data_IF_806306846604
#
_entry.id   IF_806306846604
#
_cell.length_a   1.000
_cell.length_b   1.000
_cell.length_c   1.000
_cell.angle_alpha   90.00
_cell.angle_beta   90.00
_cell.angle_gamma   90.00
#
_symmetry.space_group_name_H-M   'P 1'
#
loop_
_entity.id
_entity.type
_entity.pdbx_description
1 polymer ?
#
# COMPACT_ATOMS: atom_id res chain seq x y z
N UNK A 1 -7.58 19.27 2.55
CA UNK A 1 -8.13 17.77 1.69
C UNK A 1 -7.45 17.10 2.86
N UNK A 2 -8.65 15.99 2.88
CA UNK A 2 -8.18 14.74 4.20
C UNK A 2 -7.04 13.91 3.62
N UNK A 3 -5.97 14.03 4.48
CA UNK A 3 -4.77 13.36 4.80
C UNK A 3 -5.25 11.94 4.85
N UNK A 4 -3.99 11.27 4.13
CA UNK A 4 -4.24 9.19 4.58
C UNK A 4 -3.16 9.01 4.39
N UNK A 5 -3.11 7.59 4.78
CA UNK A 5 -1.96 6.68 4.67
C UNK A 5 -2.63 5.15 4.63
N UNK A 6 -2.44 4.70 3.33
CA UNK A 6 -2.79 3.31 2.63
C UNK A 6 -1.70 2.92 3.02
N UNK A 7 -1.69 1.35 3.51
CA UNK A 7 -0.62 0.37 3.53
C UNK A 7 -1.44 -0.93 2.58
N UNK A 8 -0.57 -1.84 2.64
CA UNK A 8 -0.98 -2.91 2.33
C UNK A 8 0.22 -3.89 1.79
N UNK A 9 0.26 -5.73 1.98
CA UNK A 9 1.08 -6.48 1.57
C UNK A 9 0.80 -7.25 0.23
N UNK A 10 1.65 -7.73 -0.54
CA UNK A 10 1.65 -8.83 -1.19
C UNK A 10 2.45 -10.49 -1.06
N UNK A 11 1.91 -11.10 -0.46
CA UNK A 11 2.72 -11.90 0.15
C UNK A 11 3.49 -12.78 -1.07
N UNK A 12 2.52 -13.48 -1.79
CA UNK A 12 3.83 -14.18 -3.18
C UNK A 12 4.88 -13.30 -3.71
N UNK A 13 4.79 -11.75 -3.84
CA UNK A 13 5.82 -11.17 -3.71
C UNK A 13 6.75 -10.65 -3.17
N UNK A 14 6.20 -11.01 -1.33
CA UNK A 14 6.76 -10.76 -0.10
C UNK A 14 7.17 -9.15 -0.11
N UNK A 15 5.81 -8.14 -0.15
CA UNK A 15 6.19 -7.01 -0.86
C UNK A 15 5.36 -6.09 0.03
N UNK A 16 5.77 -5.30 0.77
CA UNK A 16 4.82 -4.17 1.68
C UNK A 16 5.06 -2.80 0.61
N UNK A 17 3.79 -2.59 0.58
CA UNK A 17 3.59 -1.30 0.32
C UNK A 17 2.53 -0.16 0.81
N UNK A 18 3.18 1.07 1.36
CA UNK A 18 3.06 2.35 1.51
C UNK A 18 2.16 3.29 0.67
N UNK A 19 1.25 4.02 0.54
CA UNK A 19 0.78 4.81 -0.48
C UNK A 19 0.25 6.59 0.50
N UNK A 20 0.89 7.62 0.05
CA UNK A 20 0.42 8.64 1.02
C UNK A 20 -0.51 9.50 0.05
N UNK A 21 -0.98 10.48 0.90
CA UNK A 21 -2.41 11.31 0.16
C UNK A 21 -1.28 12.34 -0.65
N UNK A 22 0.09 12.58 -0.53
CA UNK A 22 0.27 13.28 -1.47
C UNK A 22 0.88 12.63 -2.93
N UNK A 23 0.50 10.95 -3.35
CA UNK A 23 0.99 10.09 -3.85
C UNK A 23 2.56 9.74 -3.74
N UNK A 24 3.04 10.25 -2.73
CA UNK A 24 4.33 9.78 -2.58
C UNK A 24 4.05 7.96 -2.46
N UNK A 25 5.27 7.00 -2.08
CA UNK A 25 4.62 5.61 -1.71
C UNK A 25 6.31 5.03 -1.46
N UNK A 26 6.19 4.21 -0.52
CA UNK A 26 7.05 3.41 -0.50
C UNK A 26 6.92 2.05 -0.27
N UNK A 27 8.06 1.58 -0.96
CA UNK A 27 8.01 -0.19 -1.33
C UNK A 27 9.15 -0.50 0.17
N UNK A 28 8.63 -2.23 0.69
CA UNK A 28 9.38 -2.87 1.14
C UNK A 28 9.02 -3.74 1.28
N UNK A 29 10.60 -4.98 1.20
CA UNK A 29 10.56 -6.80 1.11
C UNK A 29 10.46 -6.84 2.44
N UNK A 30 9.12 -7.28 2.64
CA UNK A 30 8.64 -8.20 3.92
C UNK A 30 9.43 -8.68 4.68
N UNK A 31 10.33 -9.92 4.01
CA UNK A 31 11.07 -10.80 4.61
C UNK A 31 12.73 -10.30 5.42
N UNK A 32 13.00 -8.76 4.75
CA UNK A 32 14.27 -8.65 4.64
C UNK A 32 13.88 -7.33 5.74
N UNK A 33 13.08 -6.55 5.80
CA UNK A 33 12.68 -5.33 5.92
C UNK A 33 13.33 -4.55 5.41
N UNK A 34 13.18 -4.57 4.10
CA UNK A 34 14.62 -3.56 3.10
C UNK A 34 13.84 -2.74 2.29
N UNK A 35 14.25 -1.35 2.26
CA UNK A 35 14.13 -0.91 1.05
C UNK A 35 14.58 -1.18 -0.23
N UNK A 36 12.90 -1.09 -1.17
CA UNK A 36 12.70 -1.12 -2.86
C UNK A 36 12.92 0.32 -3.00
N UNK A 37 14.27 0.67 -3.10
CA UNK A 37 14.19 2.04 -4.22
C UNK A 37 14.33 2.41 -5.65
N UNK A 38 14.81 1.07 -6.26
CA UNK A 38 14.07 0.81 -7.71
C UNK A 38 13.15 -0.04 -8.00
N UNK A 39 11.65 0.07 -8.14
CA UNK A 39 10.70 -0.15 -8.03
C UNK A 39 10.57 -1.35 -9.66
N UNK A 40 10.20 -2.53 -9.42
CA UNK A 40 9.88 -3.12 -10.57
C UNK A 40 8.39 -3.23 -11.33
N UNK A 41 8.13 -3.64 -12.29
CA UNK A 41 6.82 -3.74 -13.05
C UNK A 41 5.64 -3.73 -12.07
N UNK A 42 6.27 -5.07 -11.64
CA UNK A 42 4.99 -5.20 -10.72
C UNK A 42 4.10 -4.54 -9.45
N UNK A 43 5.29 -3.74 -8.85
CA UNK A 43 5.29 -2.61 -7.53
C UNK A 43 4.74 -1.76 -8.18
N UNK A 44 4.63 -0.82 -9.43
CA UNK A 44 4.10 0.35 -10.10
C UNK A 44 3.01 -0.59 -10.20
N UNK A 45 2.63 -1.87 -10.88
CA UNK A 45 0.86 -2.46 -10.92
C UNK A 45 0.66 -2.30 -9.40
N UNK A 46 1.07 -2.79 -8.24
CA UNK A 46 0.45 -2.53 -6.97
C UNK A 46 0.17 -0.99 -6.62
N UNK A 47 0.91 0.44 -6.77
CA UNK A 47 0.94 1.36 -6.65
C UNK A 47 -0.52 1.94 -7.26
N UNK A 48 -0.64 1.77 -8.58
CA UNK A 48 -1.73 2.40 -9.24
C UNK A 48 -2.80 1.62 -8.75
N UNK A 49 -3.10 -0.01 -8.75
CA UNK A 49 -4.19 -0.34 -8.06
C UNK A 49 -4.77 0.58 -6.75
N UNK A 50 -4.16 0.88 -5.82
CA UNK A 50 -4.34 1.40 -4.53
C UNK A 50 -4.31 3.00 -4.87
N UNK A 51 -3.53 3.23 -6.15
CA UNK A 51 -4.15 5.17 -6.07
C UNK A 51 -5.15 5.35 -6.98
N UNK A 52 -5.90 4.26 -7.65
CA UNK A 52 -6.92 3.82 -8.43
C UNK A 52 -8.08 4.52 -7.73
N UNK A 53 -9.13 5.80 -8.15
CA UNK A 53 -9.97 6.36 -7.67
C UNK A 53 -11.01 5.52 -6.79
N UNK A 54 -11.56 4.34 -7.84
CA UNK A 54 -12.52 3.25 -7.15
C UNK A 54 -12.23 2.19 -5.74
N UNK A 55 -10.93 2.07 -6.49
CA UNK A 55 -10.37 1.14 -5.42
C UNK A 55 -10.22 1.70 -3.78
N UNK A 56 -9.53 3.14 -4.03
CA UNK A 56 -9.15 4.02 -2.82
C UNK A 56 -10.67 3.85 -2.31
N UNK A 57 -11.52 4.16 -3.21
CA UNK A 57 -12.73 4.65 -2.51
C UNK A 57 -13.31 3.34 -1.24
N UNK A 58 -13.17 2.26 -2.31
CA UNK A 58 -13.62 0.68 -1.11
C UNK A 58 -12.84 1.01 0.20
N UNK A 59 -11.65 1.05 0.20
CA UNK A 59 -10.73 1.14 1.15
C UNK A 59 -10.75 2.14 2.20
N UNK A 60 -11.28 3.42 1.80
CA UNK A 60 -11.66 4.57 2.70
C UNK A 60 -13.09 4.46 3.11
N UNK A 61 -14.23 3.71 2.70
CA UNK A 61 -15.36 3.93 3.12
C UNK A 61 -15.48 2.43 4.06
N UNK A 62 -14.34 1.77 3.95
CA UNK A 62 -14.10 0.69 5.28
C UNK A 62 -13.74 1.05 6.71
N UNK A 63 -14.79 1.28 7.54
CA UNK A 63 -14.61 1.56 8.56
C UNK A 63 -13.89 0.52 9.67
N UNK A 64 -13.72 -0.54 9.24
CA UNK A 64 -13.46 -1.33 9.84
C UNK A 64 -11.67 -2.32 9.50
N UNK A 65 -11.21 -1.51 8.69
CA UNK A 65 -10.10 -1.98 7.69
C UNK A 65 -8.53 -2.19 8.47
N UNK A 66 -8.53 -2.98 9.63
CA UNK A 66 -7.41 -3.40 10.76
C UNK A 66 -6.67 -4.68 9.66
N UNK A 67 -7.49 -5.22 8.91
CA UNK A 67 -7.13 -6.14 8.26
C UNK A 67 -7.94 -6.95 6.90
N UNK A 68 -7.84 -5.87 6.11
CA UNK A 68 -8.99 -6.05 4.76
C UNK A 68 -8.03 -6.48 3.58
N UNK A 69 -8.59 -7.17 2.68
CA UNK A 69 -8.04 -7.73 1.65
C UNK A 69 -8.62 -7.31 0.54
N UNK A 70 -8.03 -7.16 -0.44
CA UNK A 70 -9.26 -6.70 -1.87
C UNK A 70 -8.32 -6.96 -3.05
N UNK A 71 -8.84 -7.94 -4.09
CA UNK A 71 -8.31 -8.18 -5.62
C UNK A 71 -8.16 -6.77 -6.42
N UNK A 72 -7.41 -7.14 -7.26
CA UNK A 72 -7.15 -6.20 -8.50
C UNK A 72 -6.78 -6.95 -9.42
N UNK A 73 -7.27 -6.89 -10.48
CA UNK A 73 -6.31 -6.74 -11.99
C UNK A 73 -5.48 -5.85 -12.47
N UNK A 74 -4.22 -6.83 -13.13
CA UNK A 74 -3.54 -6.17 -13.32
C UNK A 74 -3.68 -5.51 -15.25
N UNK A 75 -2.63 -4.98 -15.57
CA UNK A 75 -3.05 -4.60 -17.32
C UNK A 75 -3.11 -6.05 -18.01
N UNK A 76 -2.53 -6.95 -17.36
CA UNK A 76 -2.53 -7.89 -18.29
C UNK A 76 -3.35 -9.38 -17.83
N UNK A 77 -4.29 -8.80 -17.51
CA UNK A 77 -5.81 -9.34 -16.74
C UNK A 77 -5.22 -10.96 -15.54
N UNK A 78 -4.42 -10.27 -15.25
CA UNK A 78 -3.74 -11.36 -13.73
C UNK A 78 -5.08 -10.85 -12.53
N UNK A 79 -5.12 -11.83 -11.68
CA UNK A 79 -5.97 -11.20 -9.96
C UNK A 79 -4.21 -11.16 -9.43
N UNK A 80 -4.44 -10.42 -8.85
CA UNK A 80 -3.97 -10.01 -7.53
C UNK A 80 -4.19 -9.43 -6.41
N UNK A 81 -4.06 -10.52 -5.35
CA UNK A 81 -4.20 -9.76 -3.87
C UNK A 81 -3.91 -9.03 -2.86
N UNK A 82 -3.98 -8.04 -2.90
CA UNK A 82 -3.21 -6.96 -1.47
C UNK A 82 -4.33 -7.52 -0.24
N UNK A 83 -3.46 -7.46 0.52
CA UNK A 83 -3.96 -8.31 2.13
C UNK A 83 -3.60 -7.35 3.07
N UNK A 84 -4.10 -7.62 4.70
CA UNK A 84 -3.39 -6.37 5.25
C UNK A 84 -3.40 -5.08 5.08
N UNK A 85 -4.30 -4.69 4.20
CA UNK A 85 -4.55 -3.22 3.87
C UNK A 85 -5.35 -2.46 5.11
N UNK A 86 -4.37 -1.48 5.78
CA UNK A 86 -4.44 -0.47 6.51
C UNK A 86 -5.22 0.99 5.84
N UNK A 87 -6.00 1.69 6.40
CA UNK A 87 -6.21 2.66 6.00
C UNK A 87 -6.23 4.06 7.43
N UNK A 88 -5.26 4.71 7.59
CA UNK A 88 -5.17 5.52 8.43
C UNK A 88 -5.73 7.00 7.60
N UNK A 89 -7.11 7.89 8.45
CA UNK A 89 -7.01 8.55 7.61
C UNK A 89 -6.72 10.25 8.94
N UNK A 90 -6.36 10.92 8.39
CA UNK A 90 -5.53 11.66 9.25
C UNK A 90 -4.49 11.41 10.02
N UNK A 91 -3.77 10.55 9.68
CA UNK A 91 -2.27 10.03 10.41
C UNK A 91 -1.49 11.03 10.60
N UNK A 92 -1.17 10.17 12.13
CA UNK A 92 0.02 11.57 12.56
C UNK A 92 1.33 11.21 12.27
N UNK A 93 2.16 12.57 12.56
CA UNK A 93 3.28 12.28 11.99
C UNK A 93 3.98 10.66 12.49
N UNK A 94 3.45 10.22 13.58
CA UNK A 94 4.29 8.98 13.93
C UNK A 94 3.83 7.70 13.30
N UNK A 95 2.79 8.01 12.50
CA UNK A 95 2.13 6.75 11.64
C UNK A 95 2.76 7.01 9.94
N UNK A 96 3.37 8.09 9.70
CA UNK A 96 4.24 8.34 8.59
C UNK A 96 5.83 8.06 8.75
N UNK A 97 6.09 8.67 9.99
CA UNK A 97 7.66 8.20 10.19
C UNK A 97 8.20 6.34 10.59
N UNK A 98 7.09 5.97 11.15
CA UNK A 98 7.02 4.53 11.34
C UNK A 98 6.99 3.63 9.96
N UNK A 99 6.26 4.09 9.12
CA UNK A 99 6.10 3.60 7.86
C UNK A 99 7.60 3.58 7.32
N UNK A 100 8.18 5.07 6.78
CA UNK A 100 8.92 5.31 6.42
C UNK A 100 10.52 4.82 7.23
N UNK A 101 10.53 4.64 8.78
CA UNK A 101 11.17 3.94 9.16
C UNK A 101 11.43 2.43 8.74
N UNK A 102 10.17 1.74 8.51
CA UNK A 102 9.92 0.56 7.94
C UNK A 102 10.76 0.26 6.62
N UNK A 103 10.50 1.62 6.24
CA UNK A 103 10.75 1.58 4.05
C UNK A 103 12.40 1.87 4.72
N UNK A 104 13.63 2.10 6.14
CA UNK A 104 14.65 2.26 5.59
C UNK A 104 15.75 1.54 6.61
N UNK A 105 15.16 0.17 7.03
CA UNK A 105 16.18 -0.89 7.46
C UNK A 105 16.59 -1.49 6.38
#
# INVERSE_FOLDING_TARGET
>A
MEKYLITGEIYDWKKSYALFSNEEYFICQLNRIKAINKPDKNDLKAINALNNPSFKDKILKNKNNYYLSLEFEDIDNNKIIISNIKCFRNPTLISYEYEHYKSLI
#
